data_IF_410361695531
#
_entry.id   IF_410361695531
#
_cell.length_a   1.000
_cell.length_b   1.000
_cell.length_c   1.000
_cell.angle_alpha   90.00
_cell.angle_beta   90.00
_cell.angle_gamma   90.00
#
_symmetry.space_group_name_H-M   'P 1'
#
loop_
_entity.id
_entity.type
_entity.pdbx_description
1 polymer ?
#
# COMPACT_ATOMS: atom_id res chain seq x y z
N UNK A 1 16.69 -14.48 19.72
CA UNK A 1 17.00 -14.85 21.18
C UNK A 1 16.35 -15.56 21.60
N UNK A 2 17.01 -17.25 21.74
CA UNK A 2 16.39 -18.44 22.54
C UNK A 2 16.66 -17.96 24.33
N UNK A 3 16.03 -18.39 25.13
CA UNK A 3 16.51 -18.32 26.70
C UNK A 3 15.32 -19.36 27.58
N UNK A 4 15.68 -19.73 28.69
CA UNK A 4 14.86 -20.13 29.68
C UNK A 4 14.27 -19.32 30.34
N UNK A 5 13.42 -18.51 30.77
CA UNK A 5 12.71 -17.85 31.93
C UNK A 5 13.26 -18.69 33.29
N UNK A 6 13.07 -17.62 34.57
CA UNK A 6 12.82 -18.29 35.75
C UNK A 6 11.67 -19.19 36.07
N UNK A 7 10.77 -19.49 35.22
CA UNK A 7 9.63 -20.64 35.60
C UNK A 7 10.13 -21.83 34.68
N UNK A 8 11.71 -21.69 33.94
CA UNK A 8 11.65 -22.83 33.31
C UNK A 8 10.90 -22.67 31.77
N UNK A 9 10.43 -21.67 30.93
CA UNK A 9 9.77 -22.03 29.83
C UNK A 9 10.90 -21.43 29.12
N UNK A 10 10.60 -21.87 27.77
CA UNK A 10 11.13 -21.11 26.58
C UNK A 10 10.73 -20.20 25.97
N UNK A 11 11.66 -18.70 25.91
CA UNK A 11 11.31 -17.95 25.07
C UNK A 11 12.12 -17.73 24.00
N UNK A 12 11.47 -16.99 23.07
CA UNK A 12 11.96 -16.71 21.99
C UNK A 12 11.65 -15.38 21.75
N UNK A 13 12.64 -14.33 21.99
CA UNK A 13 12.81 -12.88 21.71
C UNK A 13 13.40 -12.52 20.22
N UNK A 14 12.68 -12.42 18.94
CA UNK A 14 12.70 -11.78 17.79
C UNK A 14 12.50 -10.11 17.50
N UNK A 15 14.10 -9.55 17.87
CA UNK A 15 13.83 -7.78 17.35
C UNK A 15 13.21 -7.22 16.29
N UNK A 16 13.32 -7.81 15.08
CA UNK A 16 13.16 -7.38 13.50
C UNK A 16 11.60 -8.63 13.44
N UNK A 17 10.96 -8.44 13.87
CA UNK A 17 9.48 -9.00 13.59
C UNK A 17 8.86 -8.50 12.16
N UNK A 18 8.05 -8.75 11.15
CA UNK A 18 7.53 -8.29 10.11
C UNK A 18 6.49 -9.41 10.47
N UNK A 19 4.83 -8.30 10.77
CA UNK A 19 4.09 -8.66 10.28
C UNK A 19 3.14 -8.04 8.81
N UNK A 20 2.44 -9.20 8.60
CA UNK A 20 1.57 -9.00 6.89
C UNK A 20 0.26 -8.94 7.30
N UNK A 21 -0.75 -8.17 7.44
CA UNK A 21 -2.20 -8.19 7.12
C UNK A 21 -2.44 -7.99 5.91
N UNK A 22 -2.96 -9.05 4.78
CA UNK A 22 -3.36 -8.36 3.72
C UNK A 22 -4.64 -8.55 3.26
N UNK A 23 -4.93 -7.44 2.87
CA UNK A 23 -6.74 -7.24 2.76
C UNK A 23 -7.07 -7.10 1.10
N UNK A 24 -8.04 -7.54 0.93
CA UNK A 24 -8.90 -6.94 -0.57
C UNK A 24 -7.94 -6.01 -1.32
N UNK A 25 -8.25 -4.53 -0.75
CA UNK A 25 -7.35 -3.44 -1.63
C UNK A 25 -6.22 -2.89 -0.79
N UNK A 26 -5.86 -3.52 0.72
CA UNK A 26 -4.49 -2.80 0.83
C UNK A 26 -4.07 -4.35 1.34
N UNK A 27 -2.18 -3.95 1.76
CA UNK A 27 -1.50 -4.69 2.58
C UNK A 27 -0.68 -3.51 3.52
N UNK A 28 -0.72 -4.22 4.99
CA UNK A 28 -0.38 -3.46 5.82
C UNK A 28 0.83 -4.33 6.59
N UNK A 29 1.98 -3.94 6.53
CA UNK A 29 2.90 -4.33 6.76
C UNK A 29 4.04 -3.67 8.22
N UNK A 30 3.55 -4.49 9.31
CA UNK A 30 4.39 -3.96 10.82
C UNK A 30 5.71 -4.76 10.59
N UNK A 31 6.62 -3.33 11.35
CA UNK A 31 7.69 -3.70 11.72
C UNK A 31 7.89 -3.57 13.09
N UNK A 32 8.28 -4.87 13.89
CA UNK A 32 8.08 -4.90 15.42
C UNK A 32 9.15 -5.67 15.84
N UNK A 33 8.88 -6.12 17.74
CA UNK A 33 9.56 -6.97 18.24
C UNK A 33 8.72 -7.84 18.58
N UNK A 34 8.92 -9.39 18.04
CA UNK A 34 7.55 -10.50 18.65
C UNK A 34 8.88 -11.38 19.79
N UNK A 35 7.55 -11.81 21.01
CA UNK A 35 8.00 -12.80 21.65
C UNK A 35 7.07 -13.67 22.00
N UNK A 36 7.50 -14.73 22.07
CA UNK A 36 6.86 -15.94 22.11
C UNK A 36 6.92 -16.79 23.73
N UNK A 37 6.60 -17.33 23.90
CA UNK A 37 6.82 -18.02 25.25
C UNK A 37 6.17 -19.87 24.92
N UNK A 38 6.96 -20.50 25.01
CA UNK A 38 6.62 -22.03 24.89
C UNK A 38 6.64 -22.98 26.17
N UNK A 39 5.56 -23.83 25.64
CA UNK A 39 5.87 -24.88 27.13
C UNK A 39 6.64 -25.79 26.91
N UNK A 40 7.08 -27.36 27.63
CA UNK A 40 7.99 -27.58 27.58
C UNK A 40 7.94 -28.61 26.65
N UNK A 41 6.77 -28.95 26.08
CA UNK A 41 6.24 -29.82 24.74
C UNK A 41 6.16 -28.94 23.31
N UNK A 42 7.04 -27.92 23.53
CA UNK A 42 7.00 -27.21 22.22
C UNK A 42 5.60 -25.96 21.85
N UNK A 43 4.58 -25.98 22.92
CA UNK A 43 3.41 -25.42 22.57
C UNK A 43 3.34 -23.99 22.84
N UNK A 44 2.97 -23.10 21.72
CA UNK A 44 3.01 -21.32 22.42
C UNK A 44 1.68 -21.66 23.17
N UNK A 45 2.55 -20.95 24.55
CA UNK A 45 1.48 -21.01 25.83
C UNK A 45 0.96 -19.29 25.62
N UNK A 46 1.68 -17.69 24.87
CA UNK A 46 1.45 -17.07 24.90
C UNK A 46 2.47 -16.07 24.15
N UNK A 47 2.41 -15.11 23.09
CA UNK A 47 2.86 -14.50 22.16
C UNK A 47 2.35 -12.94 22.49
N UNK A 48 3.46 -12.25 22.10
CA UNK A 48 3.43 -10.16 22.09
C UNK A 48 4.02 -10.28 20.67
N UNK A 49 3.41 -9.24 20.19
CA UNK A 49 3.82 -8.35 19.17
C UNK A 49 4.03 -6.83 19.33
N UNK A 50 4.76 -5.98 19.83
CA UNK A 50 5.06 -4.63 19.53
C UNK A 50 5.49 -4.11 18.00
N UNK A 51 4.64 -3.57 17.81
CA UNK A 51 4.40 -2.74 16.58
C UNK A 51 5.38 -1.46 16.50
N UNK A 52 6.33 -1.05 15.94
CA UNK A 52 7.26 0.07 16.00
C UNK A 52 6.31 1.12 15.11
N UNK A 53 6.53 0.53 14.01
CA UNK A 53 6.64 1.03 12.24
C UNK A 53 5.46 0.38 11.79
N UNK A 54 4.81 0.81 10.87
CA UNK A 54 4.20 0.36 9.79
C UNK A 54 4.01 0.80 8.34
N UNK A 55 3.87 0.12 7.37
CA UNK A 55 3.62 0.61 5.83
C UNK A 55 2.49 0.08 5.51
N UNK A 56 1.36 1.00 4.46
CA UNK A 56 0.67 0.50 3.99
C UNK A 56 0.62 0.36 2.66
N UNK A 57 0.52 -0.58 1.76
CA UNK A 57 0.67 -1.17 0.54
C UNK A 57 -0.29 -0.98 -0.44
N UNK A 58 -0.48 -0.46 -1.62
CA UNK A 58 -1.74 -0.52 -2.52
C UNK A 58 -1.47 -1.32 -3.36
N UNK A 59 -2.39 -2.64 -3.77
CA UNK A 59 -1.85 -3.56 -4.91
C UNK A 59 -2.07 -2.68 -6.33
N UNK A 60 -0.90 -2.73 -6.70
CA UNK A 60 -0.93 -2.10 -8.35
C UNK A 60 -1.77 -2.84 -9.12
N UNK A 61 -2.42 -3.80 -9.22
CA UNK A 61 -4.19 -4.05 -9.89
C UNK A 61 -4.70 -2.77 -9.96
N UNK A 62 -4.85 -2.49 -8.74
CA UNK A 62 -5.82 -1.05 -8.05
C UNK A 62 -5.52 0.08 -9.11
N UNK A 63 -4.16 0.20 -9.49
CA UNK A 63 -4.12 1.32 -9.97
C UNK A 63 -3.39 1.06 -11.40
N UNK A 64 -3.61 0.39 -12.22
CA UNK A 64 -2.93 0.34 -13.21
C UNK A 64 -3.91 1.05 -14.43
N UNK A 65 -5.51 0.82 -14.36
CA UNK A 65 -6.03 1.04 -15.06
C UNK A 65 -6.19 2.50 -14.76
N UNK A 66 -6.62 2.78 -13.90
CA UNK A 66 -6.66 4.94 -13.61
C UNK A 66 -4.91 5.49 -14.03
N UNK A 67 -4.11 5.00 -13.96
CA UNK A 67 -2.48 4.97 -14.14
C UNK A 67 -2.51 5.04 -15.95
N UNK A 68 -2.91 4.28 -16.54
CA UNK A 68 -2.93 4.11 -17.70
C UNK A 68 -3.81 4.89 -18.38
N UNK A 69 -5.21 5.63 -18.15
CA UNK A 69 -5.84 6.37 -18.88
C UNK A 69 -4.93 7.69 -18.26
N UNK A 70 -4.42 8.01 -17.59
CA UNK A 70 -3.88 9.44 -17.26
C UNK A 70 -2.55 9.44 -18.39
N UNK A 71 -1.49 8.19 -18.41
CA UNK A 71 -0.93 7.97 -19.33
C UNK A 71 -1.47 8.39 -20.49
N UNK A 72 -2.44 8.04 -21.02
CA UNK A 72 -3.04 8.18 -22.68
C UNK A 72 -3.55 9.43 -22.77
N UNK A 73 -4.40 10.57 -21.52
CA UNK A 73 -4.74 11.56 -21.48
C UNK A 73 -3.43 12.27 -21.77
N UNK A 74 -2.36 12.23 -21.14
CA UNK A 74 -0.86 12.98 -21.59
C UNK A 74 -0.54 12.99 -22.60
N UNK A 75 -0.06 11.50 -23.63
CA UNK A 75 0.13 11.12 -24.77
C UNK A 75 -0.91 11.93 -25.68
N UNK A 76 -2.20 12.06 -25.40
CA UNK A 76 -3.07 12.44 -26.80
C UNK A 76 -2.50 13.96 -26.34
N UNK A 77 -2.71 14.85 -25.38
CA UNK A 77 -2.14 16.28 -25.11
C UNK A 77 -0.86 16.48 -25.94
N UNK A 78 0.21 15.79 -25.44
CA UNK A 78 1.66 16.01 -26.26
C UNK A 78 1.01 15.80 -27.68
N UNK A 79 0.72 14.78 -28.60
CA UNK A 79 0.59 14.88 -29.84
C UNK A 79 -0.12 15.89 -30.18
N UNK A 80 -0.97 16.29 -29.76
CA UNK A 80 -1.94 17.61 -30.03
C UNK A 80 -1.12 18.63 -29.89
N UNK A 81 -0.25 18.87 -29.47
CA UNK A 81 0.80 20.15 -28.97
C UNK A 81 2.29 19.85 -30.11
N UNK A 82 2.62 18.43 -30.36
CA UNK A 82 3.69 18.53 -31.22
C UNK A 82 2.91 18.63 -32.50
N UNK A 83 1.83 18.29 -32.91
CA UNK A 83 1.16 17.96 -34.73
C UNK A 83 0.93 19.68 -35.02
N UNK A 84 0.47 20.44 -33.84
CA UNK A 84 -0.08 21.87 -33.38
C UNK A 84 0.96 22.72 -34.04
N UNK A 85 1.28 23.30 -35.46
CA UNK A 85 2.85 24.34 -36.10
C UNK A 85 0.94 25.43 -35.62
N UNK A 86 0.38 26.04 -35.31
CA UNK A 86 -1.15 26.78 -35.14
C UNK A 86 -2.25 26.68 -34.49
N UNK A 87 -3.03 25.79 -34.55
CA UNK A 87 -4.24 25.56 -34.33
C UNK A 87 -5.12 24.59 -33.81
N UNK A 88 -4.29 24.38 -32.43
CA UNK A 88 -5.06 23.32 -31.09
C UNK A 88 -6.41 23.80 -31.13
N UNK A 89 -7.87 23.37 -31.10
CA UNK A 89 -8.87 24.02 -31.04
C UNK A 89 -9.27 24.24 -29.23
N UNK A 90 -9.84 25.40 -28.67
CA UNK A 90 -10.05 25.53 -27.36
C UNK A 90 -10.97 24.58 -26.77
N UNK A 91 -12.06 23.68 -27.91
CA UNK A 91 -12.53 22.07 -27.40
C UNK A 91 -11.48 20.78 -27.07
N UNK A 92 -10.73 20.95 -28.44
CA UNK A 92 -9.50 19.89 -27.75
C UNK A 92 -9.24 20.01 -26.88
N UNK A 93 -8.26 20.94 -26.34
CA UNK A 93 -7.78 21.64 -24.67
C UNK A 93 -9.12 20.65 -23.85
N UNK A 94 -9.96 21.83 -24.23
CA UNK A 94 -10.80 21.30 -22.57
C UNK A 94 -11.44 19.99 -23.14
N UNK A 95 -11.19 19.13 -23.68
CA UNK A 95 -11.54 17.87 -23.94
C UNK A 95 -10.18 17.29 -22.90
N UNK A 96 -9.08 17.53 -23.30
CA UNK A 96 -8.07 16.53 -22.72
C UNK A 96 -8.32 16.80 -21.50
N UNK A 97 -8.50 18.21 -21.09
CA UNK A 97 -8.36 18.66 -19.48
C UNK A 97 -9.26 18.09 -18.71
N UNK A 98 -11.31 17.56 -19.38
CA UNK A 98 -11.53 17.48 -18.84
C UNK A 98 -11.35 15.45 -18.27
N UNK A 99 -10.19 14.80 -19.48
CA UNK A 99 -9.69 13.58 -19.37
C UNK A 99 -8.97 13.37 -18.08
N UNK A 100 -7.95 14.43 -17.82
CA UNK A 100 -7.15 14.46 -16.65
C UNK A 100 -7.82 14.50 -15.72
N UNK A 101 -8.86 15.19 -15.10
CA UNK A 101 -9.50 15.43 -14.08
C UNK A 101 -10.01 14.44 -13.92
N UNK A 102 -10.72 13.43 -14.84
CA UNK A 102 -11.37 12.28 -14.81
C UNK A 102 -11.00 11.38 -13.87
N UNK A 103 -9.06 10.88 -14.80
CA UNK A 103 -8.64 10.58 -14.50
C UNK A 103 -7.67 10.51 -13.24
N UNK A 104 -7.60 11.16 -13.01
CA UNK A 104 -6.71 11.94 -11.41
C UNK A 104 -8.06 11.65 -10.55
N UNK A 105 -9.05 11.91 -10.52
CA UNK A 105 -10.05 11.79 -9.32
C UNK A 105 -10.11 10.38 -9.30
N UNK A 106 -10.28 9.30 -10.19
CA UNK A 106 -10.53 8.04 -10.01
C UNK A 106 -9.25 7.43 -9.52
N UNK A 107 -8.04 7.90 -9.81
CA UNK A 107 -6.94 7.73 -9.28
C UNK A 107 -6.92 8.40 -7.62
N UNK A 108 -7.32 9.06 -7.37
CA UNK A 108 -7.24 9.22 -5.83
C UNK A 108 -8.67 8.32 -5.21
N UNK A 109 -9.38 7.94 -5.70
CA UNK A 109 -10.18 7.57 -5.04
C UNK A 109 -10.05 6.27 -4.63
N UNK A 110 -8.93 5.53 -5.68
CA UNK A 110 -8.15 4.51 -5.32
C UNK A 110 -7.21 4.20 -4.56
N UNK A 111 -6.72 4.99 -4.21
CA UNK A 111 -5.91 5.61 -3.02
C UNK A 111 -6.57 6.13 -1.70
N UNK A 112 -7.62 6.29 -1.77
CA UNK A 112 -8.74 6.58 -0.64
C UNK A 112 -9.06 5.04 0.06
N UNK A 113 -8.37 4.27 0.22
CA UNK A 113 -8.66 2.69 0.91
C UNK A 113 -8.58 3.38 2.45
N UNK A 114 -9.44 2.46 2.95
CA UNK A 114 -9.53 2.97 4.58
C UNK A 114 -8.38 2.70 5.44
N UNK A 115 -8.22 3.70 6.33
CA UNK A 115 -6.75 3.58 7.34
C UNK A 115 -6.51 2.68 7.96
N UNK A 116 -6.09 2.06 7.96
CA UNK A 116 -5.87 1.01 9.58
C UNK A 116 -6.67 1.55 10.58
N UNK A 117 -6.66 2.46 11.15
CA UNK A 117 -6.89 2.75 12.46
C UNK A 117 -8.72 3.37 12.26
N UNK A 118 -9.37 2.28 11.27
CA UNK A 118 -10.74 2.61 11.44
C UNK A 118 -10.89 1.02 11.49
N UNK A 119 -10.41 0.07 11.91
CA UNK A 119 -10.83 -1.48 11.67
C UNK A 119 -10.10 -1.70 13.33
#
# INVERSE_FOLDING_TARGET
>A
REYQNSSGQIVLDYAKAIQESVFEQLRVVRDGQLRIVFSADLKICSWEFCARRHEELIPRRLLIPQVTQLGAAAQKYQAATQNSSANMSTSDLQSNCNMFVASARQLAKALEVPLVNDL
#
